data_IF_129230052440
#
_entry.id   IF_129230052440
#
_cell.length_a   1.000
_cell.length_b   1.000
_cell.length_c   1.000
_cell.angle_alpha   90.00
_cell.angle_beta   90.00
_cell.angle_gamma   90.00
#
_symmetry.space_group_name_H-M   'P 1'
#
loop_
_entity.id
_entity.type
_entity.pdbx_description
1 polymer ?
#
# COMPACT_ATOMS: atom_id res chain seq x y z
N UNK A 1 17.84 3.35 -27.18
CA UNK A 1 17.09 3.40 -26.08
C UNK A 1 16.23 5.01 -26.69
N UNK A 2 14.92 4.92 -27.31
CA UNK A 2 14.37 6.24 -27.94
C UNK A 2 14.36 7.21 -26.27
N UNK A 3 15.05 8.18 -26.53
CA UNK A 3 14.21 9.93 -25.71
C UNK A 3 12.78 9.76 -24.93
N UNK A 4 12.43 9.65 -24.42
CA UNK A 4 11.06 10.09 -24.24
C UNK A 4 10.80 11.71 -23.94
N UNK A 5 10.28 11.99 -24.81
CA UNK A 5 10.25 13.02 -25.24
C UNK A 5 9.01 14.10 -23.86
N UNK A 6 9.44 14.84 -23.50
CA UNK A 6 9.41 15.81 -22.11
C UNK A 6 8.21 16.67 -22.75
N UNK A 7 6.41 16.42 -21.72
CA UNK A 7 5.66 17.92 -22.12
C UNK A 7 5.89 19.27 -22.22
N UNK A 8 5.75 19.77 -23.37
CA UNK A 8 5.84 21.28 -22.91
C UNK A 8 5.23 21.95 -21.58
N UNK A 9 4.30 21.31 -21.08
CA UNK A 9 4.04 21.62 -19.60
C UNK A 9 4.77 21.44 -18.37
N UNK A 10 5.30 20.16 -18.31
CA UNK A 10 6.30 19.68 -17.62
C UNK A 10 7.44 20.64 -17.40
N UNK A 11 8.05 20.87 -18.48
CA UNK A 11 9.10 21.84 -18.81
C UNK A 11 8.92 22.84 -18.65
N UNK A 12 7.49 23.75 -18.87
CA UNK A 12 7.30 24.73 -17.82
C UNK A 12 7.27 25.03 -16.39
N UNK A 13 6.84 24.11 -15.66
CA UNK A 13 7.10 23.64 -14.22
C UNK A 13 8.27 23.33 -13.83
N UNK A 14 9.28 23.27 -14.61
CA UNK A 14 10.58 22.63 -14.13
C UNK A 14 11.60 24.44 -14.15
N UNK A 15 11.15 25.16 -15.58
CA UNK A 15 11.29 26.15 -15.36
C UNK A 15 10.94 27.35 -14.35
N UNK A 16 10.17 27.37 -14.31
CA UNK A 16 8.99 27.78 -13.12
C UNK A 16 9.33 27.89 -11.64
N UNK A 17 10.13 26.26 -11.19
CA UNK A 17 10.55 25.59 -10.51
C UNK A 17 11.95 26.75 -10.19
N UNK A 18 12.99 26.77 -10.91
CA UNK A 18 14.25 27.15 -11.24
C UNK A 18 14.12 28.71 -10.99
N UNK A 19 12.89 29.42 -11.42
CA UNK A 19 12.67 31.14 -10.92
C UNK A 19 12.07 30.97 -9.12
N UNK A 20 11.80 30.38 -8.92
CA UNK A 20 11.09 30.20 -7.15
C UNK A 20 12.34 29.79 -6.83
N UNK A 21 13.11 28.37 -7.07
CA UNK A 21 14.41 28.73 -6.25
C UNK A 21 15.70 29.77 -6.48
N UNK A 22 15.77 30.69 -7.46
CA UNK A 22 16.60 31.75 -7.85
C UNK A 22 15.92 32.74 -6.82
N UNK A 23 14.76 33.14 -7.02
CA UNK A 23 14.04 33.93 -5.70
C UNK A 23 14.01 33.61 -3.89
N UNK A 24 14.48 31.95 -3.90
CA UNK A 24 14.62 31.94 -2.28
C UNK A 24 13.11 31.56 -2.18
N UNK A 25 12.23 31.54 -2.86
CA UNK A 25 11.01 30.87 -2.18
C UNK A 25 10.99 29.45 -2.88
N UNK A 26 11.38 28.81 -1.48
CA UNK A 26 11.27 27.17 -1.23
C UNK A 26 9.81 26.81 -1.16
N UNK A 27 9.07 27.36 -1.16
CA UNK A 27 7.51 27.04 -0.67
C UNK A 27 6.93 27.01 -1.80
N UNK A 28 7.02 28.14 -2.64
CA UNK A 28 6.90 27.34 -4.20
C UNK A 28 7.11 26.77 -4.83
N UNK A 29 9.00 26.57 -5.02
CA UNK A 29 9.88 25.34 -5.21
C UNK A 29 8.95 24.16 -5.39
N UNK A 30 8.82 23.60 -4.02
CA UNK A 30 8.28 22.71 -3.27
C UNK A 30 6.75 22.35 -3.94
N UNK A 31 6.12 23.14 -3.87
CA UNK A 31 5.01 23.02 -4.69
C UNK A 31 5.16 22.36 -6.07
N UNK A 32 6.06 23.26 -7.09
CA UNK A 32 5.98 23.17 -8.29
C UNK A 32 6.86 21.28 -8.69
N UNK A 33 7.82 21.37 -7.76
CA UNK A 33 8.46 20.53 -7.78
C UNK A 33 7.21 18.72 -7.53
N UNK A 34 6.22 18.67 -6.59
CA UNK A 34 5.56 18.14 -6.47
C UNK A 34 4.26 17.79 -7.66
N UNK A 35 4.25 18.67 -8.04
CA UNK A 35 3.53 18.81 -9.31
C UNK A 35 4.22 18.58 -10.42
N UNK A 36 5.62 18.27 -10.94
CA UNK A 36 6.53 17.34 -11.60
C UNK A 36 6.90 16.46 -11.72
N UNK A 37 6.35 15.49 -10.09
CA UNK A 37 6.25 14.30 -9.41
C UNK A 37 4.70 13.90 -10.22
N UNK A 38 3.91 14.30 -9.79
CA UNK A 38 2.42 13.87 -10.12
C UNK A 38 2.49 13.83 -11.65
N UNK A 39 3.28 14.39 -12.24
CA UNK A 39 2.96 14.55 -13.90
C UNK A 39 3.93 12.89 -14.57
N UNK A 40 5.05 12.45 -13.97
CA UNK A 40 5.08 10.82 -13.75
C UNK A 40 6.98 11.98 -14.20
N UNK A 41 7.42 12.75 -13.73
CA UNK A 41 8.36 13.31 -13.93
C UNK A 41 9.32 13.49 -12.58
N UNK A 42 10.77 13.57 -12.61
CA UNK A 42 11.41 13.75 -11.87
C UNK A 42 12.45 14.75 -12.38
N UNK A 43 12.73 16.11 -11.18
CA UNK A 43 13.66 16.77 -11.56
C UNK A 43 15.18 16.92 -10.73
N UNK A 44 16.16 16.86 -11.74
CA UNK A 44 17.16 16.35 -10.78
C UNK A 44 18.22 17.83 -10.97
N UNK A 45 18.56 18.57 -9.97
CA UNK A 45 19.31 20.03 -10.03
C UNK A 45 20.59 19.18 -10.41
N UNK A 46 21.20 20.34 -11.37
CA UNK A 46 22.54 20.48 -11.39
C UNK A 46 23.33 21.63 -11.89
N UNK A 47 23.61 22.08 -10.73
CA UNK A 47 24.33 23.30 -9.64
C UNK A 47 22.74 24.62 -10.04
N UNK A 48 23.14 25.33 -11.00
CA UNK A 48 22.32 26.07 -11.37
C UNK A 48 21.44 25.96 -12.68
N UNK A 49 22.08 24.35 -12.87
CA UNK A 49 20.41 23.94 -13.90
C UNK A 49 19.85 22.99 -13.61
N UNK A 50 18.99 22.07 -14.13
CA UNK A 50 17.60 20.94 -13.84
C UNK A 50 18.16 20.10 -15.12
N UNK A 51 17.84 18.92 -14.90
CA UNK A 51 17.58 18.01 -15.85
C UNK A 51 16.29 17.47 -15.47
N UNK A 52 15.90 17.18 -16.45
CA UNK A 52 14.03 15.94 -16.41
C UNK A 52 14.47 14.59 -16.65
N UNK A 53 13.91 13.64 -15.62
CA UNK A 53 14.07 12.24 -15.73
C UNK A 53 12.27 12.06 -15.87
N UNK A 54 12.22 10.91 -16.42
CA UNK A 54 10.75 9.79 -15.98
C UNK A 54 11.10 9.28 -14.54
N UNK A 55 10.42 9.83 -14.01
CA UNK A 55 9.93 9.86 -12.27
C UNK A 55 10.35 8.17 -12.25
N UNK A 56 9.47 6.94 -12.99
CA UNK A 56 9.50 5.71 -13.08
C UNK A 56 10.01 5.09 -14.39
N UNK A 57 10.17 4.11 -13.92
CA UNK A 57 10.56 3.05 -15.12
C UNK A 57 9.21 3.43 -16.44
N UNK A 58 9.42 3.15 -17.76
CA UNK A 58 8.22 2.75 -18.34
C UNK A 58 7.85 1.58 -18.65
N UNK A 59 6.21 1.64 -18.73
CA UNK A 59 5.60 0.35 -18.78
C UNK A 59 6.27 -0.58 -19.57
N UNK A 60 6.37 -1.73 -19.74
CA UNK A 60 7.46 -2.61 -20.55
C UNK A 60 6.00 -4.01 -21.18
N UNK A 61 5.79 -4.15 -22.19
CA UNK A 61 5.11 -5.18 -22.68
C UNK A 61 6.08 -6.45 -23.66
N UNK A 62 5.83 -7.45 -23.11
CA UNK A 62 6.68 -8.67 -23.28
C UNK A 62 5.62 -9.83 -23.80
N UNK A 63 5.15 -9.97 -25.05
CA UNK A 63 4.48 -11.11 -25.11
C UNK A 63 2.71 -10.58 -24.89
N UNK A 64 2.37 -11.53 -24.12
CA UNK A 64 1.34 -11.20 -23.19
C UNK A 64 1.29 -10.68 -22.00
N UNK A 65 2.81 -10.58 -21.85
CA UNK A 65 2.84 -10.07 -20.16
C UNK A 65 3.19 -8.14 -20.26
N UNK A 66 2.44 -8.05 -19.58
CA UNK A 66 2.53 -6.19 -18.94
C UNK A 66 3.64 -6.00 -17.87
N UNK A 67 4.53 -5.70 -17.68
CA UNK A 67 5.25 -5.02 -16.73
C UNK A 67 5.00 -3.42 -16.25
N UNK A 68 4.00 -2.84 -15.31
CA UNK A 68 4.03 -1.69 -15.21
C UNK A 68 5.45 -0.51 -14.41
N UNK A 69 5.32 0.21 -15.10
CA UNK A 69 6.46 1.14 -14.29
C UNK A 69 6.13 1.96 -13.13
N UNK A 70 5.19 2.02 -12.99
CA UNK A 70 4.29 2.68 -11.94
C UNK A 70 3.06 2.18 -11.01
N UNK A 71 2.47 2.20 -9.96
CA UNK A 71 1.23 2.23 -9.64
C UNK A 71 -0.19 2.84 -10.46
N UNK A 72 0.43 4.39 -10.50
CA UNK A 72 -0.42 5.16 -11.37
C UNK A 72 -1.04 4.05 -12.56
N UNK A 73 0.30 3.75 -13.21
CA UNK A 73 0.29 2.58 -14.70
C UNK A 73 -1.10 1.72 -14.72
N UNK A 74 -0.87 1.10 -13.57
CA UNK A 74 -1.84 0.42 -13.38
C UNK A 74 -3.31 0.64 -13.55
N UNK A 75 -4.10 -0.03 -15.03
CA UNK A 75 -5.59 0.57 -14.99
C UNK A 75 -6.30 -0.12 -14.34
N UNK A 76 -7.07 1.13 -13.31
CA UNK A 76 -7.86 0.94 -12.01
C UNK A 76 -9.61 0.27 -12.06
N UNK A 77 -9.78 -0.47 -11.29
CA UNK A 77 -10.94 -1.01 -11.14
C UNK A 77 -11.87 -0.09 -10.10
N UNK A 78 -11.70 1.15 -9.65
CA UNK A 78 -11.86 1.39 -8.42
C UNK A 78 -13.20 2.62 -8.81
N UNK A 79 -13.60 2.66 -9.59
CA UNK A 79 -14.99 3.68 -10.43
C UNK A 79 -15.34 2.35 -11.08
N UNK A 80 -15.46 1.22 -10.67
CA UNK A 80 -16.54 0.08 -11.23
C UNK A 80 -17.34 -0.37 -10.41
N UNK A 81 -18.34 -0.68 -10.52
CA UNK A 81 -19.30 -1.53 -9.60
C UNK A 81 -18.43 -2.62 -8.89
N UNK A 82 -18.59 -2.65 -7.33
CA UNK A 82 -18.49 -4.05 -6.69
C UNK A 82 -18.54 -5.47 -7.54
N UNK A 83 -17.93 -6.33 -8.08
CA UNK A 83 -18.32 -7.36 -9.01
C UNK A 83 -17.83 -9.06 -7.70
N UNK A 84 -18.19 -8.56 -6.47
CA UNK A 84 -17.86 -9.73 -5.51
C UNK A 84 -17.61 -9.26 -4.03
N UNK A 85 -17.72 -10.38 -3.33
CA UNK A 85 -17.68 -9.69 -1.60
C UNK A 85 -16.47 -9.32 -1.28
N UNK A 86 -15.08 -9.87 -1.80
CA UNK A 86 -13.64 -9.39 -1.49
C UNK A 86 -13.09 -9.65 -2.38
N UNK A 87 -11.80 -8.58 -2.80
CA UNK A 87 -10.31 -8.97 -3.17
C UNK A 87 -9.03 -9.73 -2.20
N UNK A 88 -8.81 -10.40 -1.88
CA UNK A 88 -6.94 -10.74 -1.42
C UNK A 88 -6.28 -9.93 -1.85
N UNK A 89 -5.60 -9.04 -1.36
CA UNK A 89 -4.32 -8.80 -2.32
C UNK A 89 -3.18 -9.20 -1.34
N UNK A 90 -2.01 -10.03 -2.37
CA UNK A 90 -1.11 -10.85 -2.03
C UNK A 90 0.25 -9.28 -2.54
N UNK A 91 1.44 -9.64 -2.00
CA UNK A 91 2.23 -9.01 -2.81
C UNK A 91 3.69 -10.07 -2.46
N UNK A 92 3.37 -10.38 -4.06
CA UNK A 92 4.57 -11.32 -3.89
C UNK A 92 5.88 -10.48 -3.65
N UNK A 93 6.84 -11.05 -2.68
CA UNK A 93 8.28 -10.92 -2.08
C UNK A 93 9.59 -11.57 -3.11
N UNK A 94 10.28 -12.02 -2.66
CA UNK A 94 11.75 -12.60 -3.17
C UNK A 94 11.59 -14.34 -2.46
N UNK A 95 9.90 -14.74 -1.63
CA UNK A 95 10.58 -15.80 -1.18
C UNK A 95 8.86 -16.52 -0.97
N UNK A 96 8.95 -17.50 -2.78
CA UNK A 96 8.01 -18.07 -3.60
C UNK A 96 7.71 -19.03 -2.55
N UNK A 97 8.00 -19.89 -1.77
CA UNK A 97 7.76 -20.95 -0.53
C UNK A 97 6.41 -20.14 0.34
N UNK A 98 6.78 -18.66 0.44
CA UNK A 98 5.83 -18.31 1.54
C UNK A 98 4.73 -17.83 0.68
N UNK A 99 4.92 -17.22 -0.50
CA UNK A 99 3.34 -17.02 -1.67
C UNK A 99 2.77 -18.31 -2.08
N UNK A 100 3.43 -19.52 -1.99
CA UNK A 100 2.92 -20.72 -2.19
C UNK A 100 2.18 -21.15 -1.19
N UNK A 101 2.84 -20.82 0.07
CA UNK A 101 1.84 -21.49 1.17
C UNK A 101 0.51 -20.77 1.31
N UNK A 102 0.86 -19.08 1.43
CA UNK A 102 -0.63 -18.16 1.68
C UNK A 102 -1.72 -18.79 0.38
N UNK A 103 -1.05 -18.85 -0.54
CA UNK A 103 -2.03 -19.24 -1.80
C UNK A 103 -2.82 -20.70 -1.29
N UNK A 104 -2.18 -21.37 -1.59
CA UNK A 104 -2.68 -22.74 -0.85
C UNK A 104 -4.19 -22.64 -0.10
N UNK A 105 -3.49 -21.71 1.26
CA UNK A 105 -4.35 -21.76 2.08
C UNK A 105 -5.51 -21.11 2.31
N UNK A 106 -5.27 -19.74 1.04
CA UNK A 106 -6.27 -19.07 0.46
C UNK A 106 -7.44 -20.21 -0.22
N UNK A 107 -6.82 -20.68 -1.53
CA UNK A 107 -7.19 -21.98 -2.23
C UNK A 107 -8.30 -22.67 -1.42
N UNK A 108 -8.03 -23.42 -0.16
CA UNK A 108 -8.55 -24.06 0.38
C UNK A 108 -9.90 -23.71 1.19
N UNK A 109 -9.63 -22.26 1.60
CA UNK A 109 -10.52 -21.92 2.28
C UNK A 109 -11.67 -20.29 2.12
N UNK A 110 -11.36 -19.79 0.49
CA UNK A 110 -11.90 -18.70 0.75
C UNK A 110 -13.04 -18.71 0.06
N UNK A 111 -14.16 -17.47 0.67
CA UNK A 111 -15.44 -17.76 0.08
C UNK A 111 -15.50 -17.71 -0.96
N UNK A 112 -16.89 -17.60 -1.53
CA UNK A 112 -17.43 -17.79 -3.19
C UNK A 112 -17.33 -15.86 -2.96
N UNK A 113 -17.56 -15.96 -4.01
CA UNK A 113 -17.80 -14.31 -4.56
C UNK A 113 -16.00 -13.07 -3.89
N UNK A 114 -15.02 -14.43 -3.71
CA UNK A 114 -14.02 -13.50 -2.92
C UNK A 114 -12.81 -13.76 -4.65
N UNK A 115 -12.19 -12.19 -4.95
CA UNK A 115 -11.19 -12.15 -5.79
C UNK A 115 -10.02 -12.71 -5.25
N UNK A 116 -8.54 -12.98 -5.83
CA UNK A 116 -7.38 -13.27 -5.53
C UNK A 116 -6.16 -12.33 -6.61
N UNK A 117 -5.82 -11.06 -6.12
CA UNK A 117 -4.50 -10.20 -6.94
C UNK A 117 -3.14 -10.53 -6.42
N UNK A 118 -2.68 -10.87 -7.00
CA UNK A 118 -1.17 -11.42 -6.50
C UNK A 118 -0.37 -10.03 -7.12
N UNK A 119 -0.06 -9.02 -6.18
CA UNK A 119 1.18 -8.01 -7.18
C UNK A 119 2.71 -8.37 -6.93
N UNK A 120 3.12 -8.84 -7.83
CA UNK A 120 4.85 -9.17 -8.12
C UNK A 120 5.71 -7.91 -8.35
N UNK A 121 5.93 -7.11 -7.25
CA UNK A 121 6.79 -6.09 -7.07
C UNK A 121 8.17 -6.19 -7.61
N UNK A 122 8.67 -5.85 -8.45
CA UNK A 122 10.20 -6.21 -8.93
C UNK A 122 10.43 -7.53 -8.96
N UNK A 123 9.46 -8.91 -9.33
CA UNK A 123 10.10 -10.23 -8.47
C UNK A 123 11.42 -10.97 -8.89
N UNK A 124 12.17 -11.52 -7.98
CA UNK A 124 13.40 -11.94 -8.87
C UNK A 124 12.88 -13.12 -10.06
N UNK A 125 13.98 -13.31 -10.51
CA UNK A 125 13.79 -14.97 -11.23
C UNK A 125 12.90 -15.88 -10.60
N UNK A 126 13.51 -16.60 -9.55
CA UNK A 126 12.93 -17.91 -8.65
C UNK A 126 11.29 -17.21 -8.11
N UNK A 127 10.93 -16.08 -8.10
CA UNK A 127 9.62 -15.75 -7.84
C UNK A 127 8.56 -15.26 -8.87
N UNK A 128 9.48 -14.51 -9.80
CA UNK A 128 8.44 -14.66 -11.23
C UNK A 128 8.24 -16.24 -11.49
N UNK A 129 8.71 -17.29 -11.58
CA UNK A 129 8.77 -18.27 -12.02
C UNK A 129 7.35 -19.20 -11.13
N UNK A 130 7.28 -18.95 -9.77
CA UNK A 130 6.45 -19.86 -8.91
C UNK A 130 5.35 -18.82 -8.82
N UNK A 131 5.40 -17.47 -9.55
CA UNK A 131 3.93 -16.98 -9.62
C UNK A 131 2.64 -17.86 -10.04
N UNK A 132 1.39 -17.97 -10.00
CA UNK A 132 0.37 -18.40 -10.62
C UNK A 132 0.43 -18.30 -11.90
N UNK A 133 0.27 -19.47 -12.62
CA UNK A 133 -0.23 -19.28 -13.95
C UNK A 133 -1.34 -18.73 -14.27
N UNK A 134 -1.89 -19.49 -15.71
CA UNK A 134 -3.38 -18.89 -15.75
C UNK A 134 -4.16 -19.68 -14.90
N UNK A 135 -4.68 -19.36 -13.74
CA UNK A 135 -5.43 -19.13 -12.57
C UNK A 135 -6.53 -18.51 -12.95
N UNK A 136 -8.03 -18.97 -13.27
CA UNK A 136 -8.96 -18.16 -13.58
C UNK A 136 -9.58 -17.22 -12.59
N UNK A 137 -9.04 -17.87 -11.18
CA UNK A 137 -9.17 -17.02 -9.59
C UNK A 137 -8.52 -15.98 -9.30
N UNK A 138 -7.26 -16.47 -10.23
CA UNK A 138 -5.74 -15.23 -9.53
C UNK A 138 -5.50 -14.21 -10.79
N UNK A 139 -5.73 -13.05 -10.14
CA UNK A 139 -4.78 -11.99 -11.32
C UNK A 139 -3.25 -11.80 -10.83
N UNK A 140 -2.47 -12.12 -11.89
CA UNK A 140 -1.37 -11.35 -11.12
C UNK A 140 -0.84 -10.30 -12.11
N UNK A 141 -0.64 -9.19 -11.02
CA UNK A 141 -0.19 -7.82 -11.58
C UNK A 141 1.18 -7.48 -11.69
N UNK A 142 1.98 -7.58 -12.49
CA UNK A 142 3.70 -7.21 -12.53
C UNK A 142 4.25 -5.66 -12.86
N UNK A 143 5.23 -5.42 -11.47
CA UNK A 143 5.96 -4.29 -12.16
C UNK A 143 7.70 -4.65 -13.20
N UNK A 144 8.04 -3.05 -13.29
CA UNK A 144 8.87 -3.21 -14.05
C UNK A 144 10.41 -3.79 -12.91
N UNK A 145 9.96 -3.12 -11.76
CA UNK A 145 10.99 -2.85 -10.70
C UNK A 145 10.73 -2.80 -9.46
N UNK A 146 11.09 -2.95 -7.83
CA UNK A 146 10.41 -2.98 -7.18
C UNK A 146 10.45 -1.54 -6.71
N UNK A 147 8.93 -1.04 -6.76
CA UNK A 147 8.22 0.16 -7.11
C UNK A 147 8.13 0.64 -4.66
N UNK A 148 8.45 -0.34 -4.30
CA UNK A 148 8.31 -0.54 -2.81
C UNK A 148 6.50 -0.73 -2.05
N UNK A 149 6.25 -0.92 -0.59
CA UNK A 149 5.42 -1.46 0.00
C UNK A 149 4.07 -0.38 -0.55
N UNK A 150 4.03 0.47 -0.56
CA UNK A 150 2.45 1.37 -0.68
C UNK A 150 2.46 1.40 -1.83
N UNK A 151 3.52 1.61 -3.07
CA UNK A 151 3.10 1.31 -4.33
C UNK A 151 2.42 -0.01 -4.49
N UNK A 152 3.46 -1.08 -4.31
CA UNK A 152 2.93 -2.62 -4.30
C UNK A 152 1.00 -2.68 -3.60
N UNK A 153 0.62 -1.66 -2.57
CA UNK A 153 -0.41 -1.83 -1.82
C UNK A 153 -1.32 -0.79 -2.71
N UNK A 154 -0.84 0.34 -3.60
CA UNK A 154 -1.62 0.91 -4.41
C UNK A 154 -2.30 -0.12 -5.80
N UNK A 155 -1.28 -0.80 -6.42
CA UNK A 155 -1.50 -1.41 -7.59
C UNK A 155 -2.44 -2.59 -7.15
N UNK A 156 -2.28 -3.47 -5.98
CA UNK A 156 -3.15 -3.94 -5.80
C UNK A 156 -4.74 -3.68 -5.34
N UNK A 157 -5.24 -3.00 -4.73
CA UNK A 157 -6.07 -2.20 -4.74
C UNK A 157 -6.48 -1.30 -5.64
N UNK A 158 -5.98 -0.78 -6.53
CA UNK A 158 -6.49 -0.39 -7.85
C UNK A 158 -7.04 -1.42 -8.88
N UNK A 159 -6.75 -2.95 -8.84
CA UNK A 159 -7.07 -4.10 -9.76
C UNK A 159 -7.67 -4.52 -8.57
N UNK A 160 -8.37 -4.30 -7.04
CA UNK A 160 -9.79 -5.08 -6.38
C UNK A 160 -11.66 -4.69 -6.86
N UNK A 161 -11.48 -5.78 -7.48
CA UNK A 161 -13.25 -6.00 -7.37
C UNK A 161 -14.14 -5.98 -6.47
N UNK A 162 -13.84 -6.69 -5.57
CA UNK A 162 -14.76 -6.85 -4.55
C UNK A 162 -15.06 -5.17 -3.81
N UNK A 163 -16.30 -5.64 -3.15
CA UNK A 163 -16.82 -5.02 -2.04
C UNK A 163 -15.44 -4.23 -0.76
N UNK A 164 -15.02 -5.00 -0.48
CA UNK A 164 -13.79 -5.50 0.75
C UNK A 164 -12.79 -5.40 -0.45
N UNK A 165 -11.34 -5.04 0.28
CA UNK A 165 -9.80 -5.10 0.05
C UNK A 165 -9.50 -5.99 1.20
N UNK A 166 -8.69 -6.99 1.49
CA UNK A 166 -8.29 -7.69 2.39
C UNK A 166 -6.46 -7.63 1.40
N UNK A 167 -5.90 -6.75 2.11
CA UNK A 167 -4.12 -7.22 2.07
C UNK A 167 -3.54 -7.98 3.06
N UNK A 168 -3.35 -9.16 2.56
CA UNK A 168 -2.62 -10.37 3.47
C UNK A 168 -1.22 -10.90 3.08
N UNK A 169 -0.40 -10.28 4.01
CA UNK A 169 1.19 -10.78 4.17
C UNK A 169 1.49 -12.23 3.89
N UNK A 170 2.26 -12.16 2.87
CA UNK A 170 2.68 -13.52 2.42
C UNK A 170 3.31 -14.64 3.60
N UNK A 171 3.57 -14.24 4.83
CA UNK A 171 3.86 -14.69 6.10
C UNK A 171 2.28 -15.16 6.75
N UNK A 172 1.35 -15.09 6.37
CA UNK A 172 0.26 -15.54 6.91
C UNK A 172 -0.21 -16.50 6.02
N UNK A 173 -0.98 -17.51 6.87
CA UNK A 173 -1.16 -18.94 6.70
C UNK A 173 -2.58 -18.88 6.54
N UNK A 174 -3.43 -19.20 6.06
CA UNK A 174 -4.99 -19.18 6.23
C UNK A 174 -4.77 -20.67 6.10
N UNK A 175 -5.84 -20.98 7.52
CA UNK A 175 -6.03 -22.34 7.97
C UNK A 175 -7.48 -22.23 8.22
N UNK A 176 -8.10 -21.78 7.37
CA UNK A 176 -9.80 -21.36 7.43
C UNK A 176 -10.41 -20.27 6.64
N UNK A 177 -11.72 -19.80 6.72
CA UNK A 177 -12.11 -18.74 6.46
C UNK A 177 -11.89 -17.43 7.01
N UNK A 178 -10.63 -16.49 6.22
CA UNK A 178 -10.47 -15.63 6.95
C UNK A 178 -10.97 -14.11 6.31
N UNK A 179 -11.56 -14.54 5.37
CA UNK A 179 -12.49 -13.42 4.92
C UNK A 179 -13.60 -12.92 5.41
N UNK A 180 -14.87 -13.31 5.60
CA UNK A 180 -15.88 -13.77 6.22
C UNK A 180 -16.01 -12.79 7.75
N UNK A 181 -15.15 -13.23 8.52
CA UNK A 181 -15.22 -12.37 9.71
C UNK A 181 -14.52 -10.87 9.68
N UNK A 182 -13.91 -10.41 8.65
CA UNK A 182 -13.54 -9.00 8.14
C UNK A 182 -14.39 -8.72 7.58
N UNK A 183 -14.89 -9.17 6.97
CA UNK A 183 -16.19 -8.85 5.97
C UNK A 183 -17.65 -8.26 6.39
N UNK A 184 -17.74 -9.41 8.09
CA UNK A 184 -18.97 -8.99 8.97
C UNK A 184 -18.60 -7.83 9.77
N UNK A 185 -17.15 -7.65 10.25
CA UNK A 185 -16.65 -6.27 10.74
C UNK A 185 -16.89 -5.25 10.73
N UNK A 186 -16.86 -4.83 8.90
CA UNK A 186 -17.00 -3.95 7.98
C UNK A 186 -18.42 -3.96 7.40
N UNK A 187 -19.32 -4.60 8.35
CA UNK A 187 -20.49 -4.32 7.44
C UNK A 187 -21.10 -2.99 8.96
N UNK A 188 -20.47 -3.17 10.14
CA UNK A 188 -20.88 -1.47 10.60
C UNK A 188 -20.16 -0.62 9.83
N UNK A 189 -20.99 0.30 9.86
CA UNK A 189 -20.49 1.70 9.21
C UNK A 189 -19.41 2.32 9.77
N UNK A 190 -19.34 2.26 11.25
CA UNK A 190 -18.25 2.50 12.17
C UNK A 190 -17.40 2.39 12.13
N UNK A 191 -16.91 1.25 11.72
CA UNK A 191 -15.78 0.48 11.64
C UNK A 191 -14.91 0.91 10.43
N UNK A 192 -14.01 1.69 10.45
CA UNK A 192 -13.37 2.24 9.36
C UNK A 192 -12.07 0.57 8.56
N UNK A 193 -11.59 0.07 9.55
CA UNK A 193 -10.87 -0.99 9.11
C UNK A 193 -10.61 -2.08 10.18
N UNK A 194 -10.40 -3.43 9.67
CA UNK A 194 -10.55 -4.38 10.33
C UNK A 194 -9.65 -5.37 10.14
N UNK A 195 -8.89 -6.27 10.91
CA UNK A 195 -8.01 -7.07 10.86
C UNK A 195 -7.69 -8.16 11.60
N UNK A 196 -7.02 -9.14 11.45
CA UNK A 196 -6.71 -10.47 12.75
C UNK A 196 -5.67 -10.11 13.71
N UNK A 197 -4.95 -9.00 13.47
CA UNK A 197 -4.07 -8.18 14.86
C UNK A 197 -4.27 -7.14 14.56
N UNK A 198 -4.12 -6.75 15.72
CA UNK A 198 -4.47 -5.61 15.87
C UNK A 198 -3.57 -4.69 17.14
N UNK A 199 -2.86 -3.01 17.53
CA UNK A 199 -2.10 -2.65 18.20
C UNK A 199 -2.95 -1.45 18.65
N UNK A 200 -2.57 -1.61 20.09
CA UNK A 200 -3.16 -0.27 20.85
C UNK A 200 -1.89 0.67 20.94
N UNK A 201 -2.78 1.94 21.00
CA UNK A 201 -1.63 3.21 21.66
C UNK A 201 -2.35 4.16 22.38
N UNK A 202 -2.19 4.85 23.31
CA UNK A 202 -2.65 5.78 24.07
C UNK A 202 -2.89 7.03 23.84
N UNK A 203 -1.36 7.55 22.87
CA UNK A 203 -0.57 8.71 22.60
C UNK A 203 -0.28 8.93 20.87
N UNK A 204 -0.27 8.05 19.97
CA UNK A 204 0.08 7.36 18.73
C UNK A 204 1.83 7.73 18.87
N UNK A 205 2.76 7.25 20.07
CA UNK A 205 4.14 7.35 19.73
C UNK A 205 4.71 5.52 20.43
N UNK A 206 4.28 5.10 21.17
CA UNK A 206 4.05 3.60 21.26
C UNK A 206 3.00 3.05 21.01
N UNK A 207 3.17 1.62 20.44
CA UNK A 207 2.02 0.58 20.01
C UNK A 207 2.94 -0.54 20.38
N UNK A 208 1.40 -0.99 21.54
CA UNK A 208 1.42 -2.23 21.69
C UNK A 208 0.70 -3.52 21.01
N UNK A 209 0.94 -4.58 21.19
CA UNK A 209 -0.02 -5.85 20.87
C UNK A 209 -1.23 -5.65 21.00
N UNK A 210 -2.55 -5.31 20.31
CA UNK A 210 -3.98 -5.59 20.92
C UNK A 210 -4.29 -6.98 20.94
N UNK A 211 -5.82 -7.38 21.83
CA UNK A 211 -6.60 -8.10 21.83
C UNK A 211 -7.60 -7.93 20.80
N UNK A 212 -8.58 -9.11 20.47
CA UNK A 212 -9.50 -8.65 19.62
C UNK A 212 -10.48 -7.80 19.97
N UNK A 213 -11.50 -7.20 19.42
CA UNK A 213 -12.04 -5.82 19.76
C UNK A 213 -11.18 -4.36 19.35
N UNK A 214 -11.49 -3.50 20.02
CA UNK A 214 -11.41 -2.03 19.43
C UNK A 214 -10.29 -2.00 19.56
N UNK A 215 -9.08 -0.80 18.77
CA UNK A 215 -7.85 -0.95 18.65
C UNK A 215 -7.69 -0.04 18.07
N UNK A 216 -6.28 0.61 17.82
CA UNK A 216 -6.00 1.60 17.33
C UNK A 216 -5.48 1.63 16.26
N UNK A 217 -4.99 0.74 15.47
CA UNK A 217 -4.58 0.04 14.17
C UNK A 217 -4.53 -1.45 14.02
N UNK A 218 -4.53 -1.78 12.83
CA UNK A 218 -4.08 -3.11 12.30
C UNK A 218 -2.72 -3.59 11.80
N UNK A 219 -2.20 -4.44 12.35
CA UNK A 219 -1.06 -4.35 11.49
C UNK A 219 -1.11 -4.73 10.13
N UNK A 220 0.18 -5.16 9.49
CA UNK A 220 -0.05 -4.86 7.88
C UNK A 220 -0.30 -6.80 7.57
N UNK A 221 0.11 -7.55 8.62
CA UNK A 221 -0.32 -9.30 8.09
C UNK A 221 -1.66 -9.71 7.63
N UNK A 222 -3.15 -8.99 8.06
CA UNK A 222 -4.42 -9.14 7.60
C UNK A 222 -4.69 -7.84 7.77
N UNK A 223 -4.99 -6.65 6.92
CA UNK A 223 -5.87 -5.58 7.13
C UNK A 223 -6.72 -5.40 6.07
N UNK A 224 -8.11 -5.28 6.40
CA UNK A 224 -9.04 -5.10 5.86
C UNK A 224 -9.92 -3.93 5.67
N UNK A 225 -10.32 -3.29 4.64
CA UNK A 225 -10.95 -2.26 4.26
C UNK A 225 -12.13 -2.05 3.50
N UNK A 226 -13.12 -1.38 3.30
CA UNK A 226 -14.03 -0.86 2.27
C UNK A 226 -13.30 -0.41 0.71
N UNK A 227 -13.62 -1.27 -0.34
CA UNK A 227 -13.04 -0.30 -1.86
C UNK A 227 -13.09 0.91 -1.62
N UNK A 228 -14.58 1.48 -1.45
CA UNK A 228 -14.93 2.37 -1.56
C UNK A 228 -14.51 3.25 -0.32
N UNK A 229 -13.82 3.01 1.11
CA UNK A 229 -12.76 4.39 1.61
C UNK A 229 -11.55 4.28 0.96
N UNK A 230 -11.28 3.34 0.42
CA UNK A 230 -9.91 3.09 -0.69
C UNK A 230 -9.75 4.49 -1.62
N UNK A 231 -11.01 4.14 -2.42
CA UNK A 231 -11.38 5.23 -3.43
C UNK A 231 -11.29 6.51 -3.06
N UNK A 232 -11.99 6.78 -1.55
CA UNK A 232 -12.73 7.87 -0.84
C UNK A 232 -11.15 9.02 -0.58
N UNK A 233 -10.56 8.17 0.09
CA UNK A 233 -9.01 8.60 0.60
C UNK A 233 -8.11 9.17 -0.28
N UNK A 234 -8.25 8.18 -1.45
CA UNK A 234 -7.20 7.99 -2.46
C UNK A 234 -6.21 6.93 -2.11
N UNK A 235 -4.56 7.34 -3.07
CA UNK A 235 -3.80 6.49 -3.18
C UNK A 235 -3.52 6.15 -1.52
N UNK A 236 -2.06 5.07 -1.07
CA UNK A 236 -1.49 5.54 -0.18
C UNK A 236 -0.22 6.40 -0.40
N UNK A 237 0.21 6.93 0.12
CA UNK A 237 1.52 7.60 0.48
C UNK A 237 3.01 6.97 -0.51
N UNK A 238 3.12 6.57 -1.65
CA UNK A 238 4.30 5.97 -1.87
C UNK A 238 5.74 6.39 -1.65
N UNK A 239 6.31 7.28 -0.61
CA UNK A 239 7.13 7.26 0.29
C UNK A 239 7.01 6.61 1.07
N UNK A 240 6.21 5.56 1.80
CA UNK A 240 6.44 4.36 2.64
C UNK A 240 6.82 3.53 1.66
N UNK A 241 8.14 3.43 1.42
CA UNK A 241 8.42 2.03 0.59
C UNK A 241 9.29 0.86 1.39
N UNK A 242 9.24 1.31 2.68
CA UNK A 242 8.81 0.15 3.33
C UNK A 242 7.91 -0.38 4.57
N UNK A 243 7.75 -1.25 4.58
CA UNK A 243 5.84 -1.90 4.90
C UNK A 243 6.42 -1.39 6.44
N UNK A 244 7.31 -1.17 7.39
CA UNK A 244 7.00 -1.21 8.37
C UNK A 244 6.23 0.39 9.17
N UNK A 245 4.97 -0.06 9.55
CA UNK A 245 4.39 1.94 10.16
C UNK A 245 3.58 1.80 9.21
N UNK A 246 3.49 1.16 7.69
CA UNK A 246 2.66 1.70 6.14
C UNK A 246 1.39 1.29 6.97
N UNK A 247 0.90 0.10 7.26
CA UNK A 247 0.06 -0.21 8.00
C UNK A 247 -0.98 0.88 9.21
N UNK A 248 -0.04 1.42 10.24
CA UNK A 248 -0.56 2.25 11.30
C UNK A 248 -1.16 3.41 10.33
N UNK A 249 0.00 4.09 9.34
CA UNK A 249 -0.61 5.10 9.08
C UNK A 249 -1.87 4.81 7.79
N UNK A 250 -2.15 4.29 7.23
CA UNK A 250 -3.23 3.69 6.31
C UNK A 250 -4.26 3.33 7.75
N UNK A 251 -4.35 2.22 8.58
CA UNK A 251 -5.01 2.15 9.09
C UNK A 251 -5.66 3.61 9.90
N UNK A 252 -4.74 4.94 10.41
CA UNK A 252 -5.51 6.28 10.57
C UNK A 252 -5.94 7.02 9.58
N UNK A 253 -5.03 6.89 8.60
CA UNK A 253 -6.07 7.19 7.43
C UNK A 253 -7.47 7.26 6.76
N UNK A 254 -7.90 5.67 7.13
CA UNK A 254 -9.11 5.33 6.82
C UNK A 254 -9.96 5.61 8.07
N UNK A 255 -9.79 5.58 9.46
CA UNK A 255 -10.37 5.81 10.61
C UNK A 255 -10.62 7.55 10.64
N UNK A 256 -10.08 8.50 10.00
CA UNK A 256 -10.02 10.30 10.19
C UNK A 256 -11.02 10.96 9.42
N UNK A 257 -11.55 10.89 9.96
CA UNK A 257 -13.37 11.71 9.57
C UNK A 257 -13.34 13.09 9.51
N UNK A 258 -11.90 13.88 9.91
CA UNK A 258 -11.39 14.92 9.96
C UNK A 258 -11.79 15.59 11.30
N UNK A 259 -10.84 16.66 11.61
CA UNK A 259 -11.17 17.34 12.79
C UNK A 259 -12.63 17.90 13.86
N UNK A 260 -12.91 17.81 14.49
CA UNK A 260 -14.51 17.37 14.92
C UNK A 260 -15.47 16.93 14.60
N UNK A 261 -14.92 15.77 14.31
CA UNK A 261 -16.13 14.61 13.71
C UNK A 261 -15.10 12.94 14.59
N UNK A 262 -16.28 12.26 15.05
CA UNK A 262 -15.49 11.20 15.89
C UNK A 262 -14.88 10.45 14.94
N UNK A 263 -14.09 9.66 15.12
CA UNK A 263 -12.99 8.73 14.05
C UNK A 263 -14.09 7.50 13.88
N UNK A 264 -13.83 7.00 12.91
CA UNK A 264 -14.19 5.31 12.46
C UNK A 264 -12.96 4.57 13.89
N UNK A 265 -13.83 3.24 13.83
CA UNK A 265 -13.18 2.22 14.73
C UNK A 265 -12.46 1.54 13.90
N UNK A 266 -11.33 1.46 13.81
CA UNK A 266 -10.35 0.23 13.81
C UNK A 266 -10.72 -1.03 14.91
N UNK A 267 -10.97 -2.32 14.42
CA UNK A 267 -11.40 -3.79 14.96
C UNK A 267 -10.38 -4.48 14.35
N UNK A 268 -10.10 -5.62 15.83
CA UNK A 268 -9.27 -6.50 15.79
C UNK A 268 -10.37 -7.75 15.29
N UNK A 269 -10.01 -8.31 14.87
CA UNK A 269 -11.31 -9.76 14.89
C UNK A 269 -10.50 -11.18 14.66
N UNK A 270 -11.12 -12.40 15.48
CA UNK A 270 -9.91 -13.26 15.67
C UNK A 270 -9.92 -14.30 14.18
N UNK A 271 -9.19 -14.67 13.32
CA UNK A 271 -8.88 -15.19 12.19
C UNK A 271 -8.70 -16.48 12.16
N UNK A 272 -8.77 -17.83 11.20
CA UNK A 272 -7.93 -18.60 11.19
C UNK A 272 -6.82 -18.96 10.86
N UNK A 273 -5.92 -18.12 11.10
CA UNK A 273 -4.67 -18.12 10.44
C UNK A 273 -3.15 -18.20 11.30
N UNK A 274 -2.05 -18.49 10.73
CA UNK A 274 -0.71 -19.04 11.25
C UNK A 274 -0.37 -17.81 10.91
N UNK A 275 0.77 -17.12 11.89
CA UNK A 275 1.77 -16.12 11.46
C UNK A 275 3.17 -16.88 11.28
N UNK A 276 3.93 -17.22 9.98
CA UNK A 276 5.05 -17.26 10.30
C UNK A 276 6.13 -16.07 10.46
N UNK A 277 7.39 -16.65 9.98
CA UNK A 277 8.37 -15.58 10.13
C UNK A 277 8.64 -14.25 9.15
N UNK A 278 8.72 -13.15 9.00
CA UNK A 278 8.42 -12.41 8.43
C UNK A 278 9.77 -11.62 7.84
N UNK A 279 10.04 -12.55 6.76
CA UNK A 279 11.28 -12.62 6.23
C UNK A 279 12.18 -10.96 5.74
N UNK A 280 10.94 -10.08 5.03
CA UNK A 280 11.13 -9.02 4.91
C UNK A 280 12.43 -8.34 6.34
N UNK A 281 11.42 -8.54 6.82
CA UNK A 281 12.48 -7.88 8.57
C UNK A 281 13.43 -8.26 8.93
N UNK A 282 14.14 -9.60 9.11
CA UNK A 282 14.92 -10.40 9.42
C UNK A 282 15.92 -10.24 8.32
N UNK A 283 15.63 -10.25 7.28
CA UNK A 283 16.69 -10.25 5.87
C UNK A 283 17.37 -8.93 5.92
N UNK A 284 17.03 -7.79 6.43
CA UNK A 284 17.59 -6.60 6.94
C UNK A 284 18.42 -6.43 7.98
N UNK A 285 19.37 -5.56 8.14
CA UNK A 285 20.41 -5.64 9.30
C UNK A 285 19.54 -4.69 9.92
N UNK A 286 19.40 -4.43 11.41
CA UNK A 286 18.80 -4.20 12.69
C UNK A 286 19.23 -2.37 12.30
N UNK A 287 20.81 -1.61 12.00
CA UNK A 287 20.70 -0.73 12.43
C UNK A 287 19.63 0.11 10.49
N UNK A 288 19.75 -0.60 9.57
CA UNK A 288 18.89 -0.34 8.41
C UNK A 288 17.13 -0.03 8.80
N UNK A 289 16.71 -1.43 9.58
CA UNK A 289 15.38 -1.85 9.93
C UNK A 289 14.86 -0.50 10.75
N UNK A 290 15.82 -0.09 11.64
CA UNK A 290 15.35 1.44 12.43
C UNK A 290 15.05 2.69 12.02
N UNK A 291 16.54 2.79 11.06
CA UNK A 291 16.44 4.07 10.06
C UNK A 291 15.37 3.96 9.15
N UNK A 292 15.01 2.91 8.75
CA UNK A 292 13.14 2.63 7.91
C UNK A 292 11.92 2.98 8.69
N UNK A 293 12.30 1.76 9.77
CA UNK A 293 11.47 2.15 10.31
C UNK A 293 11.04 3.75 11.15
N UNK A 294 11.73 4.26 12.00
CA UNK A 294 11.76 5.98 12.08
C UNK A 294 11.35 7.03 11.32
N UNK A 295 11.82 6.39 9.54
CA UNK A 295 11.64 7.72 8.41
C UNK A 295 10.02 7.46 8.39
N UNK A 296 9.49 6.40 8.18
CA UNK A 296 8.00 6.22 8.27
C UNK A 296 7.19 6.39 9.84
N UNK A 297 7.51 6.24 10.79
CA UNK A 297 7.18 6.46 11.89
C UNK A 297 6.92 8.09 12.25
N UNK A 298 7.93 8.47 11.63
CA UNK A 298 8.11 10.59 11.86
C UNK A 298 6.87 10.93 10.83
N UNK A 299 6.62 10.47 9.88
CA UNK A 299 5.32 10.60 8.77
C UNK A 299 3.79 10.64 9.20
N UNK A 300 3.94 9.69 10.80
CA UNK A 300 2.56 9.36 11.11
C UNK A 300 3.00 10.42 12.13
N UNK A 301 3.65 10.39 12.79
CA UNK A 301 3.35 11.88 13.87
C UNK A 301 3.79 13.03 13.42
N UNK A 302 4.12 13.53 11.84
CA UNK A 302 3.76 14.93 11.40
C UNK A 302 2.23 15.02 11.15
N UNK A 303 1.74 13.89 10.76
CA UNK A 303 0.24 13.82 9.77
C UNK A 303 -1.03 13.69 11.39
N UNK A 304 -0.23 12.88 12.14
CA UNK A 304 -0.79 12.86 12.84
C UNK A 304 -0.77 12.76 14.47
N UNK A 305 -0.04 12.87 14.41
CA UNK A 305 -0.01 13.46 15.97
C UNK A 305 -0.03 14.47 17.32
N UNK A 306 -0.91 15.07 16.17
CA UNK A 306 -1.67 16.05 16.93
C UNK A 306 -3.12 15.55 17.57
N UNK A 307 -3.63 14.22 16.69
CA UNK A 307 -4.73 13.76 16.45
C UNK A 307 -5.04 12.71 17.74
N UNK A 308 -5.07 13.35 18.78
CA UNK A 308 -5.40 12.74 20.26
C UNK A 308 -6.60 11.82 20.45
N UNK A 309 -7.98 11.98 19.20
CA UNK A 309 -8.88 11.23 19.09
C UNK A 309 -8.39 9.83 18.45
N UNK A 310 -7.68 10.20 17.59
CA UNK A 310 -7.38 9.15 16.74
C UNK A 310 -6.68 7.94 17.50
N UNK A 311 -6.22 8.27 18.78
CA UNK A 311 -5.75 7.32 19.78
C UNK A 311 -6.19 6.29 20.33
N UNK A 312 -6.17 5.02 20.49
CA UNK A 312 -6.93 3.93 21.30
C UNK A 312 -7.23 4.53 23.00
N UNK A 313 -8.03 3.26 23.13
CA UNK A 313 -7.90 3.06 24.74
C UNK A 313 -6.48 2.09 25.32
N UNK A 314 -6.33 3.32 26.36
CA UNK A 314 -5.61 2.93 27.45
C UNK A 314 -5.12 2.03 28.16
#
# INVERSE_FOLDING_TARGET
>A
MARTRIPDDVLSLAHDRAKARAARDWAAADRIRAQIEDAGWKIVDRGTDFALEPAHPPTVTEGEIVRYGSSGAVPSRLAEPAAGVATVVLVATDWPADLERALAGLRAHVTEGTSIVVVADGPSPAQDEALPGDDPGIEVVRTTERLGTAAAWNVGIRRASGAVVLILDTSVEPAGDVVTPLVAALADPTVGVAGGFGIVSPDLRAFVDGGPGDVTAIEGYAIAFRRSDAAARGPLDERFRFYRNLDIWWSLVLRDEGEGSPPRRAVAVPIPATRHEHRGWTALPEPERDRLSKRNFYRIIDRFGHRRDLAGPG
#
